data_IF_142534639279
#
_entry.id   IF_142534639279
#
_cell.length_a   1.000
_cell.length_b   1.000
_cell.length_c   1.000
_cell.angle_alpha   90.00
_cell.angle_beta   90.00
_cell.angle_gamma   90.00
#
_symmetry.space_group_name_H-M   'P 1'
#
loop_
_entity.id
_entity.type
_entity.pdbx_description
1 polymer ?
#
# COMPACT_ATOMS: atom_id res chain seq x y z
N UNK A 1 -15.26 -20.47 6.72
CA UNK A 1 -14.80 -20.14 6.36
C UNK A 1 -14.79 -19.25 6.33
N UNK A 2 -14.39 -19.20 6.19
CA UNK A 2 -13.96 -18.24 6.22
C UNK A 2 -13.41 -17.57 6.20
N UNK A 3 -13.50 -18.21 6.45
CA UNK A 3 -12.92 -16.83 6.84
C UNK A 3 -11.63 -16.46 6.23
N UNK A 4 -11.75 -15.95 5.53
CA UNK A 4 -10.90 -15.58 4.70
C UNK A 4 -10.82 -13.92 5.05
N UNK A 5 -9.89 -13.81 5.63
CA UNK A 5 -8.87 -12.66 5.78
C UNK A 5 -8.66 -11.99 5.11
N UNK A 6 -8.84 -10.71 4.76
CA UNK A 6 -8.15 -9.91 3.98
C UNK A 6 -6.46 -9.76 4.33
N UNK A 7 -5.66 -9.32 3.78
CA UNK A 7 -4.76 -9.03 3.69
C UNK A 7 -4.03 -7.58 3.67
N UNK A 8 -3.77 -6.77 4.85
CA UNK A 8 -2.97 -5.42 4.28
C UNK A 8 -1.80 -5.52 4.06
N UNK A 9 -1.44 -4.40 3.16
CA UNK A 9 0.06 -4.14 2.07
C UNK A 9 0.52 -3.03 2.02
N UNK A 10 1.88 -3.54 2.75
CA UNK A 10 2.65 -2.64 2.46
C UNK A 10 3.61 -2.16 1.33
N UNK A 11 3.65 -1.32 0.44
CA UNK A 11 4.66 -1.05 -0.20
C UNK A 11 5.36 -0.08 -0.25
N UNK A 12 6.76 0.04 -0.17
CA UNK A 12 7.69 1.12 0.16
C UNK A 12 8.64 1.08 -1.12
N UNK A 13 8.36 2.14 -1.49
CA UNK A 13 8.89 2.91 -3.19
C UNK A 13 7.54 3.20 -3.90
N UNK A 14 7.53 4.19 -4.42
CA UNK A 14 6.64 4.41 -5.33
C UNK A 14 6.64 4.71 -6.58
N UNK A 15 7.93 4.47 -6.54
CA UNK A 15 8.37 4.85 -8.67
C UNK A 15 7.69 3.04 -8.89
N UNK A 16 8.06 3.50 -10.47
CA UNK A 16 7.73 2.73 -11.51
C UNK A 16 7.32 1.21 -11.07
N UNK A 17 8.06 0.44 -10.32
CA UNK A 17 7.96 -1.01 -9.71
C UNK A 17 6.98 -1.20 -8.71
N UNK A 18 7.41 -0.08 -7.78
CA UNK A 18 6.06 -0.25 -7.05
C UNK A 18 4.82 0.27 -7.20
N UNK A 19 4.61 1.67 -8.58
CA UNK A 19 3.31 1.48 -8.85
C UNK A 19 2.79 0.49 -9.64
N UNK A 20 3.45 -0.45 -10.14
CA UNK A 20 2.96 -1.70 -10.74
C UNK A 20 2.24 -2.45 -9.75
N UNK A 21 2.91 -2.95 -8.74
CA UNK A 21 2.78 -3.80 -7.94
C UNK A 21 1.37 -3.14 -6.78
N UNK A 22 1.59 -1.65 -6.52
CA UNK A 22 0.09 -1.38 -5.84
C UNK A 22 -1.01 -1.25 -6.87
N UNK A 23 -0.85 -1.03 -8.22
CA UNK A 23 -1.91 -1.27 -9.25
C UNK A 23 -2.85 -3.14 -9.20
N UNK A 24 -1.53 -3.59 -9.24
CA UNK A 24 -1.81 -4.81 -9.55
C UNK A 24 -2.94 -5.25 -8.25
N UNK A 25 -2.21 -4.48 -7.26
CA UNK A 25 -2.60 -5.44 -5.32
C UNK A 25 -4.21 -5.19 -5.96
N UNK A 26 -4.25 -4.04 -6.05
CA UNK A 26 -5.52 -3.06 -6.12
C UNK A 26 -6.51 -4.05 -6.54
N UNK A 27 -6.36 -4.83 -7.76
CA UNK A 27 -7.23 -5.58 -8.44
C UNK A 27 -7.38 -7.41 -7.81
N UNK A 28 -6.76 -7.21 -6.81
CA UNK A 28 -6.33 -8.68 -6.14
C UNK A 28 -7.35 -8.56 -4.82
N UNK A 29 -8.35 -9.68 -5.27
CA UNK A 29 -9.68 -9.78 -3.63
C UNK A 29 -9.21 -9.89 -2.58
N UNK A 30 -7.84 -10.18 -2.31
CA UNK A 30 -7.74 -10.27 -1.42
C UNK A 30 -7.04 -9.79 -0.57
N UNK A 31 -6.35 -8.52 -1.03
CA UNK A 31 -6.16 -7.49 -0.72
C UNK A 31 -7.03 -6.37 0.15
N UNK A 32 -7.13 -5.93 1.35
CA UNK A 32 -8.44 -4.99 1.86
C UNK A 32 -7.58 -4.28 2.30
N UNK A 33 -6.33 -3.71 2.27
CA UNK A 33 -6.15 -2.63 2.80
C UNK A 33 -4.47 -2.15 2.26
N UNK A 34 -4.25 -1.03 1.53
CA UNK A 34 -2.96 -0.77 0.96
C UNK A 34 -2.00 0.83 1.50
N UNK A 35 -1.08 0.08 2.17
CA UNK A 35 -0.09 1.23 2.68
C UNK A 35 0.87 1.61 1.72
N UNK A 36 1.15 2.83 1.48
CA UNK A 36 2.21 3.70 0.66
C UNK A 36 3.46 4.59 1.56
N UNK A 37 4.95 4.18 1.09
CA UNK A 37 5.62 4.34 1.77
C UNK A 37 6.78 5.08 0.51
N UNK A 38 7.00 6.36 0.59
CA UNK A 38 7.96 6.53 -0.03
C UNK A 38 8.63 7.95 -0.15
N UNK A 39 10.04 8.42 -0.06
CA UNK A 39 10.59 10.18 0.72
C UNK A 39 10.00 11.03 -0.52
N UNK A 40 9.66 10.49 -1.72
CA UNK A 40 9.16 11.67 -2.61
C UNK A 40 7.52 11.66 -2.79
N UNK A 41 7.12 12.63 -2.01
CA UNK A 41 5.78 12.65 -1.51
C UNK A 41 4.99 13.16 -3.16
N UNK A 42 5.08 13.54 -3.79
CA UNK A 42 4.31 13.55 -5.30
C UNK A 42 4.00 12.21 -6.07
N UNK A 43 4.88 11.13 -5.46
CA UNK A 43 4.84 9.85 -6.50
C UNK A 43 4.17 9.63 -5.19
N UNK A 44 4.22 9.47 -4.21
CA UNK A 44 2.61 8.84 -3.09
C UNK A 44 2.00 9.45 -3.10
N UNK A 45 1.37 10.53 -3.30
CA UNK A 45 -0.23 11.20 -3.30
C UNK A 45 -0.51 10.51 -4.61
N UNK A 46 0.79 10.86 -6.20
CA UNK A 46 -0.21 10.15 -7.28
C UNK A 46 -0.64 8.68 -6.91
N UNK A 47 0.08 8.03 -6.94
CA UNK A 47 0.02 6.55 -6.49
C UNK A 47 -1.21 6.50 -5.47
N UNK A 48 -1.22 7.04 -4.66
CA UNK A 48 -2.50 6.98 -3.46
C UNK A 48 -3.45 7.39 -4.12
N UNK A 49 -3.66 8.17 -4.84
CA UNK A 49 -5.16 8.08 -5.81
C UNK A 49 -5.09 7.06 -6.79
N UNK A 50 -4.03 6.84 -7.44
CA UNK A 50 -4.23 6.01 -8.49
C UNK A 50 -4.29 4.80 -8.14
N UNK A 51 -4.38 4.37 -7.10
CA UNK A 51 -4.71 2.84 -6.87
C UNK A 51 -5.72 2.90 -5.78
N UNK A 52 -6.19 4.35 -5.17
CA UNK A 52 -7.02 4.04 -3.85
C UNK A 52 -6.39 3.81 -2.76
N UNK A 53 -5.00 3.72 -2.47
CA UNK A 53 -4.88 3.26 -1.64
C UNK A 53 -5.02 4.41 -0.25
N UNK A 54 -5.21 3.26 0.92
CA UNK A 54 -5.86 3.81 2.51
C UNK A 54 -4.87 4.82 3.41
N UNK A 55 -3.73 4.79 3.02
CA UNK A 55 -2.81 5.34 3.94
C UNK A 55 -0.89 5.63 3.37
N UNK A 56 -0.65 6.84 3.52
CA UNK A 56 0.40 7.06 2.65
C UNK A 56 1.46 7.97 4.02
N UNK A 57 2.62 7.15 4.06
CA UNK A 57 3.93 8.02 5.13
C UNK A 57 5.19 8.20 3.98
N UNK A 58 5.91 9.62 4.48
CA UNK A 58 7.27 9.44 4.09
C UNK A 58 8.18 8.61 5.11
N UNK A 59 7.84 7.91 6.31
CA UNK A 59 8.31 7.64 7.71
C UNK A 59 8.05 6.10 7.56
N UNK A 60 9.15 5.46 6.94
CA UNK A 60 8.80 3.82 6.94
C UNK A 60 8.65 3.05 8.34
N UNK A 61 9.43 3.79 9.10
CA UNK A 61 8.70 3.02 10.51
C UNK A 61 7.13 3.23 10.79
N UNK A 62 6.48 4.40 10.30
CA UNK A 62 5.29 4.62 10.73
C UNK A 62 4.11 3.43 10.40
N UNK A 63 4.93 3.63 8.44
CA UNK A 63 4.07 2.29 8.01
C UNK A 63 4.02 0.78 8.26
N UNK A 64 5.28 0.71 9.01
CA UNK A 64 5.43 -0.89 9.38
C UNK A 64 4.93 -0.83 11.05
N UNK A 65 4.72 0.21 11.63
CA UNK A 65 3.83 0.11 13.06
C UNK A 65 2.45 0.31 12.76
N UNK A 66 1.74 0.39 11.48
CA UNK A 66 0.15 0.21 11.34
C UNK A 66 -0.31 -1.06 11.83
N UNK A 67 -1.29 -1.49 12.57
CA UNK A 67 -1.63 -2.97 12.79
C UNK A 67 -2.03 -3.27 11.50
N UNK A 68 -2.50 -2.65 10.27
CA UNK A 68 -3.30 -2.82 9.35
C UNK A 68 -2.47 -4.12 8.44
N UNK A 69 -0.92 -4.12 8.71
CA UNK A 69 0.24 -4.40 7.68
C UNK A 69 -0.33 -5.77 8.16
N UNK A 70 0.32 -6.92 6.98
CA UNK A 70 0.66 -7.85 7.07
C UNK A 70 1.67 -8.70 6.15
N UNK A 71 1.71 -7.90 5.23
CA UNK A 71 3.04 -7.85 4.26
C UNK A 71 3.93 -6.71 3.79
#
# INVERSE_FOLDING_TARGET
>A
MNNKKQIGLAIVGCGTIGRIRALMARDYPGIGWIGLCDITRDLGNKLLDDCKADFFTKDYNELLKRTEVDA
#
